data_IF_624672253072
#
_entry.id   IF_624672253072
#
_cell.length_a   1.000
_cell.length_b   1.000
_cell.length_c   1.000
_cell.angle_alpha   90.00
_cell.angle_beta   90.00
_cell.angle_gamma   90.00
#
_symmetry.space_group_name_H-M   'P 1'
#
loop_
_entity.id
_entity.type
_entity.pdbx_description
1 polymer ?
#
# COMPACT_ATOMS: atom_id res chain seq x y z
N UNK A 1 5.97 18.09 -2.86
CA UNK A 1 5.12 17.42 -2.73
C UNK A 1 5.30 15.80 -3.59
N UNK A 2 4.97 14.69 -2.81
CA UNK A 2 5.22 13.69 -3.40
C UNK A 2 4.60 12.41 -2.59
N UNK A 3 4.18 11.60 -3.89
CA UNK A 3 3.07 10.87 -3.40
C UNK A 3 3.23 9.16 -4.11
N UNK A 4 3.17 8.03 -3.20
CA UNK A 4 3.44 6.80 -3.43
C UNK A 4 2.37 6.22 -3.86
N UNK A 5 2.48 5.68 -5.49
CA UNK A 5 1.14 5.26 -6.30
C UNK A 5 1.32 3.54 -6.48
N UNK A 6 0.58 2.73 -5.87
CA UNK A 6 0.61 1.12 -5.82
C UNK A 6 -0.91 0.41 -6.26
N UNK A 7 -0.60 -0.53 -7.15
CA UNK A 7 -1.80 -1.35 -7.14
C UNK A 7 -1.58 -2.30 -7.01
N UNK A 8 -2.39 -3.87 -7.24
CA UNK A 8 -2.30 -5.45 -7.21
C UNK A 8 -0.84 -6.11 -6.46
N UNK A 9 -1.58 -5.66 -4.85
CA UNK A 9 -0.12 -6.52 -3.93
C UNK A 9 -0.65 -7.62 -4.24
N UNK A 10 -1.87 -7.82 -3.99
CA UNK A 10 -1.95 -9.62 -3.99
C UNK A 10 -1.60 -10.19 -3.27
N UNK A 11 -1.85 -9.83 -1.33
CA UNK A 11 -1.71 -10.48 -0.38
C UNK A 11 0.57 -10.06 -0.37
N UNK A 12 1.58 -9.95 -0.99
CA UNK A 12 2.63 -9.61 -1.39
C UNK A 12 3.19 -8.64 -0.26
N UNK A 13 3.17 -9.07 1.04
CA UNK A 13 3.42 -8.15 2.14
C UNK A 13 5.42 -7.82 2.01
N UNK A 14 6.19 -8.59 1.28
CA UNK A 14 7.49 -8.12 0.99
C UNK A 14 7.62 -6.87 -0.08
N UNK A 15 7.23 -7.20 -0.84
CA UNK A 15 6.82 -6.24 -1.68
C UNK A 15 6.42 -4.96 -1.81
N UNK A 16 5.53 -5.05 -1.13
CA UNK A 16 4.34 -3.40 -0.72
C UNK A 16 5.10 -3.35 0.03
N UNK A 17 5.95 -3.78 1.61
CA UNK A 17 6.50 -3.35 2.37
C UNK A 17 8.02 -2.27 1.72
N UNK A 18 8.66 -3.37 1.23
CA UNK A 18 9.83 -2.57 0.24
C UNK A 18 9.68 -0.95 -0.54
N UNK A 19 8.37 -1.48 -1.03
CA UNK A 19 8.16 -0.78 -2.29
C UNK A 19 7.43 1.47 -1.58
N UNK A 20 6.67 0.90 -0.51
CA UNK A 20 6.72 1.40 0.89
C UNK A 20 7.78 2.54 1.33
N UNK A 21 8.78 1.69 2.13
CA UNK A 21 9.75 2.25 2.35
C UNK A 21 10.87 2.72 1.48
N UNK A 22 11.32 2.74 -0.36
CA UNK A 22 11.65 3.65 -0.85
C UNK A 22 10.93 5.20 -1.17
N UNK A 23 9.84 4.67 -1.46
CA UNK A 23 8.82 5.99 -1.76
C UNK A 23 9.22 6.48 0.01
N UNK A 24 8.97 6.36 1.44
CA UNK A 24 9.28 6.96 2.14
C UNK A 24 10.32 7.49 2.10
N UNK A 25 11.37 7.02 1.57
CA UNK A 25 13.04 7.40 1.34
C UNK A 25 13.38 8.33 0.50
N UNK A 26 12.22 8.09 -0.65
CA UNK A 26 12.32 9.84 -1.43
C UNK A 26 11.07 10.38 -1.12
N UNK A 27 10.91 11.09 0.02
CA UNK A 27 10.11 11.91 0.69
C UNK A 27 8.61 11.65 0.30
N UNK A 28 7.89 10.71 -0.15
CA UNK A 28 6.55 10.57 -0.33
C UNK A 28 6.00 10.87 1.02
N UNK A 29 4.80 11.86 0.86
CA UNK A 29 4.25 11.71 2.08
C UNK A 29 2.76 11.07 2.46
N UNK A 30 2.39 10.51 1.26
CA UNK A 30 1.50 9.60 1.13
C UNK A 30 1.26 8.21 0.56
N UNK A 31 0.51 7.30 0.62
CA UNK A 31 0.55 6.15 -0.26
C UNK A 31 -0.91 6.14 -0.71
N UNK A 32 -1.42 5.90 -1.68
CA UNK A 32 -2.56 5.67 -2.59
C UNK A 32 -2.40 4.08 -3.29
N UNK A 33 -3.19 3.38 -2.85
CA UNK A 33 -3.32 1.93 -3.59
C UNK A 33 -4.48 2.10 -4.16
N UNK A 34 -4.49 1.56 -5.51
CA UNK A 34 -5.53 1.63 -6.27
C UNK A 34 -6.43 -0.06 -6.30
N UNK A 35 -6.35 -0.74 -5.29
CA UNK A 35 -6.97 -1.94 -5.04
C UNK A 35 -5.95 -3.08 -5.17
N UNK A 36 -6.84 -4.48 -5.33
CA UNK A 36 -6.56 -5.54 -5.11
C UNK A 36 -5.04 -5.95 -4.15
N UNK A 37 -5.42 -5.40 -3.33
CA UNK A 37 -4.68 -5.72 -1.84
C UNK A 37 -5.27 -7.50 -1.95
N UNK A 38 -6.28 -7.99 -1.58
CA UNK A 38 -7.21 -9.16 -1.34
C UNK A 38 -7.35 -9.73 -0.02
N UNK A 39 -6.07 -9.30 0.64
CA UNK A 39 -6.24 -9.46 2.52
C UNK A 39 -6.15 -7.74 3.02
N UNK A 40 -7.28 -7.37 3.52
CA UNK A 40 -7.09 -6.09 4.43
C UNK A 40 -5.84 -5.78 5.20
N UNK A 41 -5.41 -6.89 5.72
CA UNK A 41 -4.32 -7.41 7.03
C UNK A 41 -2.77 -7.53 6.22
N UNK A 42 -2.79 -7.15 4.70
CA UNK A 42 -1.48 -6.88 4.38
C UNK A 42 -0.87 -5.54 4.49
N UNK A 43 -1.78 -4.22 4.70
CA UNK A 43 -1.60 -3.24 5.00
C UNK A 43 -1.13 -2.84 6.17
N UNK A 44 -1.35 -3.78 7.16
CA UNK A 44 -0.57 -3.89 8.30
C UNK A 44 0.83 -3.50 8.40
N UNK A 45 1.78 -4.29 7.74
CA UNK A 45 3.14 -3.92 7.41
C UNK A 45 3.56 -2.69 7.61
N UNK A 46 3.07 -1.46 6.91
CA UNK A 46 2.80 0.01 6.65
C UNK A 46 2.93 0.90 7.91
N UNK A 47 2.10 0.22 8.92
CA UNK A 47 1.83 1.26 10.24
C UNK A 47 3.07 1.86 10.80
N UNK A 48 4.29 1.07 10.52
CA UNK A 48 5.78 1.73 10.53
C UNK A 48 6.12 2.79 9.65
N UNK A 49 5.80 3.36 8.69
CA UNK A 49 6.07 4.14 8.40
C UNK A 49 5.34 5.16 8.26
N UNK A 50 4.23 5.13 9.51
CA UNK A 50 3.20 6.51 9.73
C UNK A 50 3.33 7.62 8.68
N UNK A 51 2.53 6.93 7.48
CA UNK A 51 2.54 7.63 6.02
C UNK A 51 0.73 7.43 6.16
N UNK A 52 0.20 8.44 6.13
CA UNK A 52 -1.50 8.24 5.73
C UNK A 52 -1.54 7.31 3.96
N UNK A 53 -2.61 6.55 4.65
CA UNK A 53 -2.36 5.32 3.14
C UNK A 53 -4.36 5.76 3.16
N UNK A 54 -4.47 5.05 1.65
CA UNK A 54 -5.35 5.63 1.29
C UNK A 54 -5.90 4.29 0.05
N UNK A 55 -6.98 3.68 0.17
CA UNK A 55 -6.95 2.60 -0.32
C UNK A 55 -8.82 2.39 -0.82
N UNK A 56 -8.83 1.85 -2.43
CA UNK A 56 -9.97 1.83 -3.17
C UNK A 56 -9.75 -0.06 -3.02
N UNK A 57 -11.17 -0.50 -3.15
CA UNK A 57 -11.70 -1.67 -3.46
C UNK A 57 -11.06 -2.16 -4.62
N UNK A 58 -10.55 -3.13 -4.94
CA UNK A 58 -10.10 -4.07 -6.24
C UNK A 58 -11.20 -4.89 -6.62
N UNK A 59 -11.68 -5.63 -7.29
CA UNK A 59 -12.41 -6.93 -7.72
C UNK A 59 -11.99 -8.17 -7.35
N UNK A 60 -10.80 -8.50 -6.50
CA UNK A 60 -10.63 -9.75 -5.89
C UNK A 60 -11.91 -9.75 -4.80
N UNK A 61 -11.99 -11.34 -4.36
CA UNK A 61 -13.41 -11.29 -3.71
C UNK A 61 -12.72 -10.88 -2.14
N UNK A 62 -11.79 -11.04 -1.80
CA UNK A 62 -11.00 -10.43 -0.61
C UNK A 62 -11.25 -8.85 0.11
N UNK A 63 -11.17 -8.27 -1.15
CA UNK A 63 -11.31 -6.90 -1.39
C UNK A 63 -13.22 -6.46 -1.10
N UNK A 64 -13.78 -7.30 -1.36
CA UNK A 64 -15.70 -7.13 -1.57
C UNK A 64 -15.65 -7.04 -0.30
#
# INVERSE_FOLDING_TARGET
MKVCILSDSHDHIPLLDAAVADAKTAGAEAVLHAGDLVAPSTLRCLEKYQLPVHVIHGNNTGDL
#
